data_IF_187571855243
#
_entry.id   IF_187571855243
#
_cell.length_a   1.000
_cell.length_b   1.000
_cell.length_c   1.000
_cell.angle_alpha   90.00
_cell.angle_beta   90.00
_cell.angle_gamma   90.00
#
_symmetry.space_group_name_H-M   'P 1'
#
loop_
_entity.id
_entity.type
_entity.pdbx_description
1 polymer ?
#
# COMPACT_ATOMS: atom_id res chain seq x y z
N UNK A 1 -11.17 -16.92 -17.60
CA UNK A 1 -10.82 -15.70 -18.57
C UNK A 1 -9.45 -15.58 -17.80
N UNK A 2 -8.21 -15.24 -19.07
CA UNK A 2 -7.18 -15.00 -18.78
C UNK A 2 -7.42 -13.74 -17.68
N UNK A 3 -5.96 -14.01 -16.83
CA UNK A 3 -5.63 -13.13 -15.78
C UNK A 3 -4.89 -11.90 -16.20
N UNK A 4 -5.98 -11.09 -15.89
CA UNK A 4 -5.21 -9.42 -16.14
C UNK A 4 -4.89 -8.85 -14.55
N UNK A 5 -3.34 -8.12 -14.91
CA UNK A 5 -3.49 -8.09 -13.54
C UNK A 5 -3.60 -6.78 -13.44
N UNK A 6 -3.68 -6.09 -12.22
CA UNK A 6 -4.17 -4.69 -11.42
C UNK A 6 -2.45 -4.19 -10.45
N UNK A 7 -2.09 -3.88 -11.59
CA UNK A 7 -0.78 -3.49 -10.55
C UNK A 7 -0.83 -2.03 -9.39
N UNK A 8 -0.73 -2.17 -7.99
CA UNK A 8 -0.46 -1.54 -7.05
C UNK A 8 1.06 -1.14 -6.67
N UNK A 9 1.45 0.14 -6.49
CA UNK A 9 2.68 0.27 -6.39
C UNK A 9 2.65 1.17 -4.38
N UNK A 10 3.04 0.92 -3.45
CA UNK A 10 3.17 1.48 -2.32
C UNK A 10 4.25 1.36 -1.40
N UNK A 11 4.33 2.68 -0.87
CA UNK A 11 5.45 2.66 0.20
C UNK A 11 5.40 2.17 1.67
N UNK A 12 5.74 1.37 2.05
CA UNK A 12 5.03 1.40 3.88
C UNK A 12 6.32 0.39 4.48
N UNK A 13 6.52 0.94 5.78
CA UNK A 13 7.78 0.67 6.14
C UNK A 13 7.88 -1.06 7.13
N UNK A 14 8.76 -1.69 7.21
CA UNK A 14 8.72 -3.21 7.78
C UNK A 14 9.88 -2.95 8.59
N UNK A 15 9.45 -3.03 9.89
CA UNK A 15 10.11 -3.17 11.36
C UNK A 15 11.05 -1.89 11.23
N UNK A 16 10.49 -0.66 10.96
CA UNK A 16 10.44 0.39 10.72
C UNK A 16 11.49 1.15 9.94
N UNK A 17 12.26 -0.13 8.92
CA UNK A 17 12.90 0.36 7.51
C UNK A 17 11.86 0.63 6.34
N UNK A 18 12.33 1.37 5.56
CA UNK A 18 11.44 2.13 4.31
C UNK A 18 11.86 0.50 3.50
N UNK A 19 10.17 0.40 2.85
CA UNK A 19 10.24 -0.81 2.27
C UNK A 19 9.07 -0.47 0.45
N UNK A 20 9.54 -0.37 -0.09
CA UNK A 20 8.71 -0.58 -1.35
C UNK A 20 7.50 -1.71 -1.87
N UNK A 21 6.34 -1.70 -2.03
CA UNK A 21 6.00 -2.45 -2.50
C UNK A 21 4.89 -2.60 -4.13
N UNK A 22 5.05 -3.91 -4.12
CA UNK A 22 4.11 -3.97 -5.90
C UNK A 22 3.29 -5.21 -5.55
N UNK A 23 1.77 -5.15 -5.68
CA UNK A 23 0.81 -6.05 -5.83
C UNK A 23 -0.21 -5.77 -6.67
N UNK A 24 -0.21 -7.33 -7.42
CA UNK A 24 -1.36 -7.35 -7.97
C UNK A 24 -2.51 -7.53 -6.89
N UNK A 25 -3.60 -6.02 -7.39
CA UNK A 25 -4.41 -6.26 -6.81
C UNK A 25 -5.97 -7.18 -7.49
N UNK A 26 -5.80 -7.50 -8.23
CA UNK A 26 -6.91 -8.22 -9.54
C UNK A 26 -6.58 -9.58 -8.79
N UNK A 27 -5.63 -10.32 -7.88
CA UNK A 27 -5.59 -11.96 -7.71
C UNK A 27 -6.24 -11.73 -6.05
N UNK A 28 -7.29 -10.48 -5.66
CA UNK A 28 -7.60 -10.70 -4.77
C UNK A 28 -8.90 -11.82 -4.54
N UNK A 29 -9.10 -11.51 -5.76
CA UNK A 29 -10.58 -11.96 -6.30
C UNK A 29 -10.27 -13.46 -6.63
N UNK A 30 -9.49 -13.63 -7.15
CA UNK A 30 -8.85 -14.62 -7.86
C UNK A 30 -9.63 -16.35 -7.49
N UNK A 31 -9.59 -17.38 -7.76
CA UNK A 31 -10.06 -18.87 -7.08
C UNK A 31 -8.53 -19.04 -6.95
N UNK A 32 -8.60 -19.55 -5.29
CA UNK A 32 -7.19 -20.00 -4.69
C UNK A 32 -7.00 -21.39 -4.80
N UNK A 33 -8.06 -21.95 -5.67
CA UNK A 33 -8.02 -23.23 -6.31
C UNK A 33 -7.05 -23.45 -6.85
N UNK A 34 -6.25 -24.76 -6.54
CA UNK A 34 -5.19 -25.16 -7.87
C UNK A 34 -3.86 -24.64 -7.77
N UNK A 35 -3.67 -23.92 -6.44
CA UNK A 35 -2.43 -23.06 -6.52
C UNK A 35 -1.91 -22.74 -4.89
N UNK A 36 -1.79 -23.70 -4.20
CA UNK A 36 -1.60 -24.00 -2.93
C UNK A 36 -0.33 -23.69 -2.21
N UNK A 37 0.58 -23.60 -2.86
CA UNK A 37 1.91 -23.59 -2.84
C UNK A 37 2.58 -22.03 -3.10
N UNK A 38 2.68 -21.30 -1.92
CA UNK A 38 4.07 -19.54 -2.23
C UNK A 38 5.37 -20.59 -2.10
N UNK A 39 5.68 -19.60 -3.81
CA UNK A 39 7.31 -19.57 -4.19
C UNK A 39 7.68 -17.86 -4.04
N UNK A 40 8.61 -17.82 -2.79
CA UNK A 40 9.19 -16.76 -2.92
C UNK A 40 10.71 -16.40 -3.48
N UNK A 41 11.11 -15.62 -3.82
CA UNK A 41 12.61 -15.56 -4.63
C UNK A 41 13.05 -14.27 -4.47
N UNK A 42 14.32 -14.00 -3.54
CA UNK A 42 14.89 -13.26 -2.87
C UNK A 42 15.78 -12.79 -4.07
N UNK A 43 16.34 -11.60 -4.12
CA UNK A 43 17.41 -11.35 -5.39
C UNK A 43 18.23 -10.00 -4.84
N UNK A 44 19.58 -10.23 -4.14
CA UNK A 44 20.15 -9.23 -3.27
C UNK A 44 21.61 -8.77 -3.79
N UNK A 45 21.81 -7.68 -3.61
CA UNK A 45 23.40 -7.05 -3.99
C UNK A 45 24.41 -7.75 -3.03
N UNK A 46 25.60 -8.43 -4.23
CA UNK A 46 26.72 -8.87 -3.81
C UNK A 46 27.62 -8.13 -3.30
N UNK A 47 27.32 -6.37 -3.47
CA UNK A 47 28.12 -4.92 -3.01
C UNK A 47 28.33 -5.15 -1.23
N UNK A 48 28.08 -5.73 -0.78
CA UNK A 48 28.02 -6.32 1.01
C UNK A 48 26.90 -5.18 1.12
N UNK A 49 27.47 -3.88 1.81
CA UNK A 49 26.79 -2.60 2.65
C UNK A 49 26.08 -1.87 1.33
N UNK A 50 25.56 -2.15 0.41
CA UNK A 50 24.60 -1.77 -0.30
C UNK A 50 23.06 -1.03 0.56
N UNK A 51 22.86 0.28 0.18
CA UNK A 51 21.35 0.44 1.04
C UNK A 51 20.67 0.24 -0.46
N UNK A 52 20.62 0.09 -1.34
CA UNK A 52 19.72 -0.03 -2.42
C UNK A 52 20.29 -0.69 -3.51
N UNK A 53 19.10 -1.64 -4.12
CA UNK A 53 19.63 -1.98 -5.93
C UNK A 53 20.21 -0.93 -6.85
N UNK A 54 20.96 -0.82 -7.39
CA UNK A 54 21.52 -0.27 -8.63
C UNK A 54 20.55 -0.66 -9.44
N UNK A 55 20.70 0.46 -10.78
CA UNK A 55 19.00 0.50 -11.85
C UNK A 55 19.64 -1.17 -12.89
N UNK A 56 20.83 -1.51 -12.68
CA UNK A 56 21.33 -2.60 -13.44
C UNK A 56 21.21 -3.86 -12.74
N UNK A 57 21.10 -4.28 -11.04
CA UNK A 57 20.89 -5.10 -10.49
C UNK A 57 18.78 -4.90 -10.45
N UNK A 58 18.39 -3.90 -10.22
CA UNK A 58 16.91 -3.96 -10.14
C UNK A 58 16.77 -4.85 -11.64
N UNK A 59 16.94 -4.38 -13.02
CA UNK A 59 16.56 -4.72 -14.07
C UNK A 59 16.86 -6.41 -14.33
N UNK A 60 18.42 -6.74 -13.51
CA UNK A 60 18.35 -8.11 -13.49
C UNK A 60 17.39 -8.98 -12.41
N UNK A 61 17.11 -8.25 -11.70
CA UNK A 61 16.03 -8.91 -10.83
C UNK A 61 14.66 -9.14 -11.52
N UNK A 62 14.46 -8.28 -12.19
CA UNK A 62 13.04 -7.88 -13.16
C UNK A 62 13.38 -8.87 -14.02
N UNK A 63 14.63 -9.78 -15.15
CA UNK A 63 14.60 -10.13 -15.27
C UNK A 63 14.48 -12.06 -14.81
N UNK A 64 14.87 -12.19 -13.71
CA UNK A 64 15.04 -13.22 -12.95
C UNK A 64 13.34 -13.41 -12.92
N UNK A 65 12.38 -12.12 -12.31
CA UNK A 65 11.16 -12.45 -12.15
C UNK A 65 10.23 -13.07 -13.62
N UNK A 66 10.82 -12.14 -14.75
CA UNK A 66 9.80 -12.62 -15.98
C UNK A 66 10.23 -13.93 -16.51
N UNK A 67 11.59 -14.71 -16.08
CA UNK A 67 11.75 -15.92 -16.59
C UNK A 67 10.98 -16.87 -15.77
N UNK A 68 10.96 -16.51 -14.66
CA UNK A 68 9.97 -17.06 -13.50
C UNK A 68 8.68 -17.32 -13.92
N UNK A 69 8.03 -16.37 -14.33
CA UNK A 69 6.90 -16.45 -14.86
C UNK A 69 6.67 -17.04 -16.48
N UNK A 70 7.48 -17.14 -17.30
CA UNK A 70 7.55 -17.73 -18.65
C UNK A 70 7.79 -19.00 -18.23
N UNK A 71 8.61 -19.62 -17.27
CA UNK A 71 8.94 -20.94 -17.01
C UNK A 71 7.87 -21.61 -16.15
N UNK A 72 7.28 -21.31 -15.50
CA UNK A 72 6.67 -21.87 -14.46
C UNK A 72 4.99 -21.47 -14.86
N UNK A 73 4.63 -20.30 -15.21
CA UNK A 73 3.33 -19.94 -15.49
C UNK A 73 2.25 -20.01 -14.14
N UNK A 74 3.35 -19.26 -12.63
CA UNK A 74 2.47 -19.07 -11.81
C UNK A 74 1.86 -18.09 -11.96
N UNK A 75 1.13 -17.69 -10.87
CA UNK A 75 0.34 -16.55 -10.42
C UNK A 75 1.47 -15.51 -9.80
N UNK A 76 1.65 -14.02 -10.07
CA UNK A 76 3.07 -13.51 -9.73
C UNK A 76 1.77 -12.62 -8.91
N UNK A 77 1.99 -12.55 -7.27
CA UNK A 77 1.66 -11.91 -6.83
C UNK A 77 2.09 -10.38 -6.40
N UNK A 78 3.54 -10.27 -6.47
CA UNK A 78 4.16 -8.87 -6.37
C UNK A 78 5.23 -8.97 -5.72
N UNK A 79 6.07 -8.07 -5.49
CA UNK A 79 7.30 -7.92 -4.95
C UNK A 79 7.41 -7.17 -3.27
N UNK A 80 8.17 -7.16 -2.79
CA UNK A 80 8.60 -6.30 -1.37
C UNK A 80 10.21 -5.86 -1.59
N UNK A 81 10.76 -5.00 -1.34
CA UNK A 81 11.82 -4.22 -1.82
C UNK A 81 12.16 -3.40 -0.59
N UNK A 82 13.74 -3.64 0.26
CA UNK A 82 13.76 -3.27 1.27
C UNK A 82 15.69 -3.23 1.27
N UNK A 83 15.99 -2.26 1.18
CA UNK A 83 17.20 -1.66 1.12
C UNK A 83 17.69 -2.55 -0.33
N UNK A 84 18.99 -3.10 -0.15
CA UNK A 84 19.96 -3.67 -1.50
C UNK A 84 19.21 -5.09 -1.76
N UNK A 85 18.05 -5.87 -1.48
CA UNK A 85 17.41 -7.14 -1.99
C UNK A 85 15.88 -6.60 -2.19
N UNK A 86 15.40 -7.75 -3.32
CA UNK A 86 13.95 -8.05 -3.32
C UNK A 86 13.50 -9.32 -3.43
N UNK A 87 12.09 -9.37 -2.69
CA UNK A 87 11.61 -10.40 -2.87
C UNK A 87 10.59 -10.64 -3.54
N UNK A 88 10.81 -11.64 -4.72
CA UNK A 88 9.24 -11.89 -5.56
C UNK A 88 8.39 -12.98 -4.70
N UNK A 89 7.26 -12.96 -4.91
CA UNK A 89 5.98 -13.61 -4.45
C UNK A 89 5.26 -14.47 -5.53
N UNK A 90 5.31 -15.67 -5.93
CA UNK A 90 4.62 -16.47 -6.56
C UNK A 90 3.48 -17.06 -5.84
N UNK A 91 2.34 -17.86 -6.40
CA UNK A 91 1.54 -18.74 -6.57
C UNK A 91 1.75 -19.79 -7.09
N UNK A 92 2.11 -21.37 -6.83
CA UNK A 92 2.72 -22.20 -7.53
C UNK A 92 1.30 -23.29 -7.91
N UNK A 93 0.90 -24.37 -8.45
CA UNK A 93 0.47 -25.73 -8.15
C UNK A 93 0.64 -26.04 -7.41
N UNK A 94 2.43 -26.70 -7.67
CA UNK A 94 2.81 -27.96 -6.80
C UNK A 94 4.28 -27.60 -6.43
N UNK A 95 4.69 -28.24 -5.09
CA UNK A 95 6.14 -28.10 -4.72
C UNK A 95 7.23 -28.21 -5.84
N UNK A 96 6.84 -29.42 -6.45
CA UNK A 96 8.32 -30.12 -7.16
C UNK A 96 8.48 -28.62 -8.28
N UNK A 97 7.90 -27.95 -8.55
CA UNK A 97 8.60 -26.23 -9.34
C UNK A 97 9.32 -25.87 -8.59
N UNK A 98 9.59 -26.12 -7.40
CA UNK A 98 10.65 -25.11 -6.45
C UNK A 98 12.23 -25.64 -7.15
N UNK A 99 12.51 -26.86 -8.04
CA UNK A 99 13.69 -27.07 -8.78
C UNK A 99 13.98 -25.98 -9.56
N UNK A 100 12.74 -26.37 -10.56
CA UNK A 100 13.04 -25.54 -11.86
C UNK A 100 13.30 -23.57 -11.11
N UNK A 101 12.96 -23.55 -9.96
CA UNK A 101 13.02 -22.27 -9.85
C UNK A 101 14.44 -21.78 -9.13
N UNK A 102 14.71 -22.72 -8.39
CA UNK A 102 16.20 -22.54 -8.10
C UNK A 102 17.25 -22.62 -9.16
N UNK A 103 16.61 -23.21 -9.98
CA UNK A 103 17.68 -23.16 -11.57
C UNK A 103 17.43 -22.40 -12.41
N UNK A 104 16.32 -21.32 -12.45
CA UNK A 104 16.43 -20.23 -12.68
C UNK A 104 17.13 -19.23 -11.98
N UNK A 105 16.97 -18.64 -10.98
CA UNK A 105 17.11 -17.95 -9.88
C UNK A 105 18.82 -18.19 -9.96
N UNK A 106 19.33 -19.41 -9.73
CA UNK A 106 20.84 -19.85 -9.88
C UNK A 106 21.61 -19.12 -11.18
N UNK A 107 21.12 -18.74 -12.28
CA UNK A 107 21.67 -18.39 -13.22
C UNK A 107 21.91 -17.01 -13.27
N UNK A 108 21.09 -16.09 -12.07
CA UNK A 108 21.74 -14.52 -12.24
C UNK A 108 23.07 -14.40 -11.16
N UNK A 109 24.07 -14.78 -12.32
CA UNK A 109 25.54 -14.01 -11.48
C UNK A 109 25.91 -13.52 -10.55
N UNK A 110 25.05 -11.91 -11.20
CA UNK A 110 25.35 -10.70 -10.61
C UNK A 110 24.96 -10.57 -9.34
N UNK A 111 23.91 -11.60 -8.88
CA UNK A 111 22.98 -11.33 -7.65
C UNK A 111 22.89 -11.94 -6.73
N UNK A 112 22.54 -12.46 -5.82
CA UNK A 112 22.82 -13.25 -4.96
C UNK A 112 21.07 -14.32 -4.90
N UNK A 113 20.86 -14.89 -5.43
CA UNK A 113 19.37 -14.79 -5.87
C UNK A 113 19.19 -16.49 -5.06
N UNK A 114 17.95 -16.43 -3.94
CA UNK A 114 18.07 -18.00 -3.42
C UNK A 114 15.99 -18.11 -3.51
N UNK A 115 15.65 -19.16 -3.66
CA UNK A 115 14.06 -19.64 -3.65
C UNK A 115 14.07 -20.61 -2.51
N UNK A 116 12.83 -20.68 -2.61
CA UNK A 116 11.69 -21.36 -1.00
C UNK A 116 10.43 -21.17 -1.28
N UNK A 117 9.62 -21.83 -0.88
CA UNK A 117 8.34 -22.84 -0.93
C UNK A 117 7.42 -22.85 0.33
N UNK A 118 6.73 -22.69 0.71
CA UNK A 118 5.57 -23.05 1.90
C UNK A 118 4.34 -23.33 0.97
N UNK A 119 4.03 -24.34 1.86
CA UNK A 119 2.28 -24.60 1.72
C UNK A 119 1.05 -23.83 2.27
N UNK A 120 0.84 -22.87 1.11
CA UNK A 120 -0.17 -21.70 1.72
C UNK A 120 -1.46 -21.84 1.06
N UNK A 121 -2.43 -22.32 1.67
CA UNK A 121 -4.00 -22.56 0.95
C UNK A 121 -4.62 -21.56 0.52
N UNK A 122 -4.19 -20.98 1.68
CA UNK A 122 -5.11 -19.94 1.70
C UNK A 122 -4.48 -18.16 1.74
N UNK A 123 -3.27 -18.21 0.59
CA UNK A 123 -2.57 -17.28 0.51
C UNK A 123 -2.48 -16.30 1.44
N UNK A 124 -2.03 -16.47 2.69
CA UNK A 124 -2.12 -15.80 3.85
C UNK A 124 -0.72 -14.78 3.61
N UNK A 125 0.42 -15.19 2.90
CA UNK A 125 1.05 -14.24 2.14
C UNK A 125 0.63 -12.30 1.87
N UNK A 126 -0.06 -13.12 0.62
CA UNK A 126 -0.63 -12.20 0.02
C UNK A 126 -1.99 -11.16 0.68
N UNK A 127 -2.67 -12.07 1.19
CA UNK A 127 -3.43 -11.13 2.28
C UNK A 127 -2.81 -10.29 2.80
N UNK A 128 -2.22 -11.24 4.05
CA UNK A 128 -1.67 -10.15 5.37
C UNK A 128 -0.45 -9.47 5.10
N UNK A 129 0.42 -9.38 3.94
CA UNK A 129 1.51 -8.80 4.19
C UNK A 129 1.45 -8.27 2.80
N UNK A 130 0.92 -8.74 1.66
CA UNK A 130 1.20 -8.23 -0.20
C UNK A 130 0.24 -7.36 0.14
N UNK A 131 -0.88 -7.61 0.26
CA UNK A 131 -2.56 -6.90 -0.18
C UNK A 131 -2.53 -5.20 0.91
N UNK A 132 -2.43 -4.29 0.41
CA UNK A 132 -2.60 -3.00 1.13
C UNK A 132 -4.08 -3.21 1.96
N UNK A 133 -4.17 -2.71 3.28
CA UNK A 133 -4.74 -2.21 3.86
C UNK A 133 -5.61 -1.04 3.47
N UNK A 134 -6.52 -0.27 4.40
CA UNK A 134 -7.32 1.14 3.98
C UNK A 134 -6.42 2.04 4.07
N UNK A 135 -5.05 2.00 5.12
CA UNK A 135 -4.29 3.12 5.64
C UNK A 135 -3.16 3.11 4.35
N UNK A 136 -2.90 2.27 3.58
CA UNK A 136 -2.10 1.62 2.36
C UNK A 136 -2.60 2.46 1.52
N UNK A 137 -3.47 2.15 0.99
CA UNK A 137 -3.95 2.64 -0.29
C UNK A 137 -4.52 4.16 -0.04
N UNK A 138 -4.36 4.35 1.02
CA UNK A 138 -4.81 5.95 1.11
C UNK A 138 -3.43 7.14 1.02
N UNK A 139 -2.24 6.18 1.56
CA UNK A 139 -1.26 6.74 1.13
C UNK A 139 -0.91 7.28 -0.42
N UNK A 140 -1.27 6.47 -1.03
CA UNK A 140 -1.00 6.64 -2.70
C UNK A 140 -2.11 7.72 -2.58
N UNK A 141 -3.47 8.03 -2.71
CA UNK A 141 -4.45 8.46 -2.54
C UNK A 141 -3.85 10.23 -2.17
N UNK A 142 -3.11 10.22 -0.89
CA UNK A 142 -2.60 11.46 -0.55
C UNK A 142 -1.46 11.40 -1.82
N UNK A 143 -0.41 10.57 -1.95
CA UNK A 143 0.58 11.32 -2.87
C UNK A 143 -0.29 11.97 -4.31
N UNK A 144 -1.23 11.35 -4.95
CA UNK A 144 -1.95 11.84 -6.18
C UNK A 144 -2.58 12.88 -5.97
N UNK A 145 -3.16 13.60 -4.95
CA UNK A 145 -3.78 14.54 -4.25
C UNK A 145 -2.83 15.69 -3.92
N UNK A 146 -1.96 15.47 -2.94
CA UNK A 146 -0.61 16.59 -3.42
C UNK A 146 -0.06 16.73 -4.50
N UNK A 147 0.58 16.16 -5.55
CA UNK A 147 1.01 15.72 -6.58
C UNK A 147 -0.21 17.08 -7.50
N UNK A 148 -1.11 16.52 -7.64
CA UNK A 148 -2.16 17.56 -8.22
C UNK A 148 -2.49 19.18 -7.86
N UNK A 149 -2.35 19.59 -6.69
CA UNK A 149 -2.21 20.50 -5.97
C UNK A 149 -0.97 21.18 -6.02
N UNK A 150 0.08 20.65 -6.09
CA UNK A 150 1.51 21.11 -6.73
C UNK A 150 0.76 21.60 -7.84
N UNK A 151 0.40 20.54 -8.43
CA UNK A 151 0.78 20.94 -10.49
C UNK A 151 -0.34 22.75 -10.82
N UNK A 152 -1.37 22.78 -10.13
CA UNK A 152 -2.07 23.79 -9.39
C UNK A 152 -1.18 25.39 -9.09
N UNK A 153 0.00 25.30 -8.59
CA UNK A 153 0.59 26.07 -8.08
C UNK A 153 0.51 25.99 -6.40
N UNK A 154 0.18 24.96 -5.68
CA UNK A 154 0.22 24.88 -4.71
C UNK A 154 1.61 24.94 -3.46
N UNK A 155 1.53 25.39 -2.45
CA UNK A 155 2.58 25.74 -1.90
C UNK A 155 2.71 24.77 -0.59
N UNK A 156 2.88 23.32 -0.39
CA UNK A 156 3.01 22.35 0.73
C UNK A 156 3.33 22.63 1.91
N UNK A 157 4.28 23.33 1.82
CA UNK A 157 5.43 24.05 3.65
C UNK A 157 4.16 24.79 4.03
N UNK A 158 3.22 25.45 3.99
CA UNK A 158 1.72 26.36 4.08
C UNK A 158 1.41 25.07 4.88
N UNK A 159 1.04 25.24 6.66
CA UNK A 159 -0.14 24.49 7.05
C UNK A 159 -1.12 25.73 7.29
N UNK A 160 -2.37 24.60 6.64
CA UNK A 160 -3.76 24.94 6.56
C UNK A 160 -4.41 23.88 7.21
N UNK A 161 -5.98 24.30 7.16
CA UNK A 161 -7.04 23.68 7.55
C UNK A 161 -6.68 22.28 6.60
N UNK A 162 -6.64 21.01 7.41
CA UNK A 162 -7.01 19.50 6.61
C UNK A 162 -8.69 19.07 6.93
N UNK A 163 -9.47 18.90 6.34
CA UNK A 163 -10.69 18.42 6.55
C UNK A 163 -10.48 16.63 6.19
N UNK A 164 -10.92 15.78 6.94
CA UNK A 164 -11.15 14.63 6.36
C UNK A 164 -12.70 13.70 6.69
N UNK A 165 -13.41 13.17 5.45
CA UNK A 165 -14.39 13.17 5.64
C UNK A 165 -14.44 12.01 6.32
N UNK A 166 -14.92 10.93 6.87
CA UNK A 166 -15.42 10.05 7.70
C UNK A 166 -16.90 9.26 7.90
N UNK A 167 -17.56 8.11 7.16
CA UNK A 167 -18.43 7.99 7.21
C UNK A 167 -19.04 6.30 7.74
N UNK A 168 -19.87 6.28 8.93
CA UNK A 168 -20.24 5.15 9.76
C UNK A 168 -21.36 4.84 9.57
N UNK A 169 -21.61 3.33 9.98
CA UNK A 169 -23.20 2.59 9.50
C UNK A 169 -24.19 3.14 10.61
N UNK A 170 -24.32 3.64 11.38
CA UNK A 170 -24.94 4.43 12.56
C UNK A 170 -24.15 5.09 13.39
N UNK A 171 -25.27 6.00 13.46
CA UNK A 171 -24.63 7.59 14.45
C UNK A 171 -24.06 7.06 15.86
N UNK A 172 -24.66 5.86 15.99
CA UNK A 172 -23.98 5.75 17.61
C UNK A 172 -22.19 5.44 16.96
N UNK A 173 -21.93 4.93 16.48
CA UNK A 173 -20.36 4.57 15.90
C UNK A 173 -19.99 5.90 15.27
N UNK A 174 -20.17 6.77 14.93
CA UNK A 174 -20.20 7.95 14.78
C UNK A 174 -19.97 8.72 15.79
N UNK A 175 -20.76 8.55 16.54
CA UNK A 175 -20.54 9.57 17.99
C UNK A 175 -19.17 9.17 18.53
N UNK A 176 -19.21 7.85 19.06
CA UNK A 176 -18.30 7.70 19.52
C UNK A 176 -16.84 7.39 18.79
N UNK A 177 -16.69 7.39 17.52
CA UNK A 177 -15.67 8.21 16.75
C UNK A 177 -15.41 9.53 17.02
N UNK A 178 -16.19 10.46 17.32
CA UNK A 178 -15.97 11.69 17.18
C UNK A 178 -15.34 12.22 18.33
N UNK A 179 -15.22 11.15 19.52
CA UNK A 179 -15.27 11.31 20.76
C UNK A 179 -13.54 10.83 21.15
N UNK A 180 -13.64 9.92 20.42
CA UNK A 180 -12.27 9.25 20.12
C UNK A 180 -11.10 10.22 19.19
N UNK A 181 -11.65 10.76 18.16
CA UNK A 181 -10.96 12.05 17.29
C UNK A 181 -10.52 13.60 17.89
N UNK A 182 -11.68 13.60 19.19
CA UNK A 182 -11.08 14.56 19.78
C UNK A 182 -9.98 14.71 20.76
N UNK A 183 -10.23 13.34 21.29
CA UNK A 183 -9.06 12.84 22.46
C UNK A 183 -7.75 12.64 21.69
N UNK A 184 -7.77 12.50 20.46
CA UNK A 184 -6.66 12.47 19.62
C UNK A 184 -6.13 13.61 18.84
N UNK A 185 -6.95 15.08 19.37
CA UNK A 185 -6.59 16.36 18.75
C UNK A 185 -6.97 16.60 17.51
N UNK A 186 -7.99 16.17 16.82
CA UNK A 186 -8.88 16.54 16.07
C UNK A 186 -9.87 17.79 16.34
N UNK A 187 -10.33 18.87 15.56
CA UNK A 187 -11.61 19.42 15.83
C UNK A 187 -12.54 18.72 15.13
N UNK A 188 -13.99 18.29 15.58
CA UNK A 188 -14.98 17.58 15.09
C UNK A 188 -16.02 18.70 14.40
N UNK A 189 -16.98 18.61 13.22
CA UNK A 189 -17.45 19.33 12.66
C UNK A 189 -18.79 18.74 12.52
N UNK A 190 -19.25 19.05 11.98
CA UNK A 190 -21.43 18.88 12.14
C UNK A 190 -21.63 17.27 11.47
N UNK A 191 -22.56 16.58 12.14
CA UNK A 191 -22.54 15.32 11.58
C UNK A 191 -23.92 15.69 9.79
N UNK A 192 -23.01 14.61 9.32
CA UNK A 192 -23.77 14.91 8.03
C UNK A 192 -24.71 13.29 7.95
N UNK A 193 -25.84 13.29 7.47
CA UNK A 193 -26.94 11.96 7.09
C UNK A 193 -26.74 12.03 5.25
N UNK A 194 -26.51 11.06 5.23
CA UNK A 194 -26.69 10.48 3.35
C UNK A 194 -27.66 9.27 3.18
N UNK A 195 -28.79 9.13 3.77
CA UNK A 195 -29.87 8.33 2.95
C UNK A 195 -29.34 7.07 2.03
N UNK A 196 -29.55 5.72 2.01
CA UNK A 196 -29.88 4.94 0.88
C UNK A 196 -28.02 4.58 0.51
N UNK A 197 -27.18 4.75 1.77
CA UNK A 197 -25.87 4.35 1.59
C UNK A 197 -25.71 3.86 3.03
N UNK A 198 -24.54 2.69 2.75
CA UNK A 198 -23.82 1.57 3.80
C UNK A 198 -23.68 2.18 5.11
N UNK A 199 -22.84 3.34 4.70
CA UNK A 199 -22.12 4.00 5.91
C UNK A 199 -23.06 5.62 5.43
N UNK A 200 -24.03 5.84 6.36
CA UNK A 200 -24.84 6.71 6.07
C UNK A 200 -24.55 7.85 6.81
N UNK A 201 -23.72 8.06 7.98
CA UNK A 201 -23.95 8.82 9.06
C UNK A 201 -21.71 9.65 8.91
N UNK A 202 -21.93 10.28 8.45
CA UNK A 202 -20.52 11.15 8.32
C UNK A 202 -20.16 12.23 9.19
N UNK A 203 -19.21 12.55 9.47
CA UNK A 203 -18.53 13.47 10.15
C UNK A 203 -17.66 14.06 9.68
N UNK A 204 -16.75 15.45 9.44
CA UNK A 204 -15.69 15.83 9.15
C UNK A 204 -14.84 15.71 10.47
N UNK A 205 -13.49 15.02 10.42
CA UNK A 205 -12.67 15.92 11.22
C UNK A 205 -11.64 16.92 10.83
N UNK A 206 -10.89 17.81 11.38
CA UNK A 206 -10.19 18.69 11.13
C UNK A 206 -8.72 19.03 11.96
N UNK A 207 -7.64 19.26 10.66
CA UNK A 207 -6.61 19.54 11.75
C UNK A 207 -5.66 20.14 11.03
N UNK A 208 -4.74 21.32 11.75
CA UNK A 208 -4.07 21.98 10.91
C UNK A 208 -2.33 21.59 10.66
N UNK A 209 -1.74 21.44 9.49
CA UNK A 209 -1.22 20.61 9.09
C UNK A 209 -0.38 21.21 7.67
N UNK A 210 0.83 20.73 7.40
CA UNK A 210 1.57 21.35 6.15
C UNK A 210 0.92 20.07 5.26
N UNK A 211 1.25 20.33 4.03
CA UNK A 211 0.82 19.08 2.57
C UNK A 211 2.41 18.29 2.46
N UNK A 212 2.73 18.07 3.39
CA UNK A 212 4.25 17.07 3.34
C UNK A 212 3.23 15.62 3.10
N UNK A 213 3.96 14.84 2.23
CA UNK A 213 3.16 13.94 2.10
C UNK A 213 3.34 12.84 3.37
N UNK A 214 4.38 12.84 4.16
CA UNK A 214 4.51 12.13 5.56
C UNK A 214 3.92 12.65 6.64
N UNK A 215 3.54 14.09 6.94
CA UNK A 215 2.22 14.86 7.44
C UNK A 215 0.79 14.34 7.08
N UNK A 216 0.56 13.90 5.88
CA UNK A 216 -0.15 13.66 5.10
C UNK A 216 -0.97 12.63 5.91
N UNK A 217 -0.16 11.25 5.13
CA UNK A 217 0.11 9.65 5.34
C UNK A 217 -0.29 9.34 6.81
N UNK A 218 0.67 10.50 7.60
CA UNK A 218 0.19 10.19 9.55
C UNK A 218 -1.23 10.63 10.06
N UNK A 219 -1.74 11.74 9.84
CA UNK A 219 -2.66 12.23 9.64
C UNK A 219 -4.30 11.26 9.36
N UNK A 220 -3.87 10.94 8.46
CA UNK A 220 -4.89 10.14 7.21
C UNK A 220 -4.78 8.41 8.17
N UNK A 221 -4.01 8.17 8.04
CA UNK A 221 -3.48 6.80 8.50
C UNK A 221 -4.16 7.22 9.99
N UNK A 222 -3.65 8.10 10.63
CA UNK A 222 -4.09 7.74 11.95
C UNK A 222 -5.98 7.99 12.33
N UNK A 223 -6.29 8.77 11.03
CA UNK A 223 -8.18 9.15 11.60
C UNK A 223 -8.60 7.59 10.88
N UNK A 224 -8.27 7.20 9.97
CA UNK A 224 -8.63 5.75 9.62
C UNK A 224 -8.50 4.31 10.82
N UNK A 225 -7.06 4.29 11.22
CA UNK A 225 -7.30 3.10 12.25
C UNK A 225 -8.40 3.71 13.71
N UNK A 226 -8.43 4.77 13.93
CA UNK A 226 -9.69 5.35 14.94
C UNK A 226 -10.56 5.05 14.42
N UNK A 227 -11.27 5.29 12.67
CA UNK A 227 -12.46 4.80 12.14
C UNK A 227 -12.99 3.20 11.97
N UNK A 228 -11.50 2.46 12.02
CA UNK A 228 -12.03 0.94 11.69
C UNK A 228 -12.73 0.23 12.79
N UNK A 229 -12.01 0.53 14.18
CA UNK A 229 -12.28 0.53 15.19
C UNK A 229 -13.73 0.53 15.63
N UNK A 230 -14.72 1.43 14.67
CA UNK A 230 -15.71 1.75 14.73
C UNK A 230 -16.87 1.12 13.42
N UNK A 231 -15.96 0.24 12.70
CA UNK A 231 -16.86 0.52 11.52
C UNK A 231 -16.58 1.27 10.47
N UNK A 232 -16.26 2.63 10.55
CA UNK A 232 -15.75 4.03 9.68
C UNK A 232 -15.13 3.67 9.00
N UNK A 233 -14.94 4.50 7.63
CA UNK A 233 -14.30 4.77 6.65
C UNK A 233 -13.81 6.07 5.90
N UNK A 234 -12.56 6.56 5.56
CA UNK A 234 -12.34 7.92 4.94
C UNK A 234 -12.60 7.69 3.85
N UNK A 235 -13.54 8.47 3.51
CA UNK A 235 -14.10 8.57 1.74
C UNK A 235 -12.75 9.28 1.08
N UNK A 236 -12.69 10.82 1.76
CA UNK A 236 -11.45 11.67 1.48
C UNK A 236 -11.38 12.90 2.40
N UNK A 237 -9.96 13.23 1.88
CA UNK A 237 -10.04 14.42 2.89
C UNK A 237 -9.70 15.63 1.72
N UNK A 238 -9.63 17.52 2.34
CA UNK A 238 -9.37 18.14 1.41
C UNK A 238 -8.73 19.36 1.91
N UNK A 239 -8.19 20.22 0.92
CA UNK A 239 -7.47 21.49 1.78
C UNK A 239 -7.82 22.62 0.97
N UNK A 240 -7.50 23.79 1.23
CA UNK A 240 -7.79 24.69 0.05
C UNK A 240 -6.39 24.90 0.12
N UNK A 241 -6.10 25.71 -1.54
CA UNK A 241 -4.82 25.86 -2.21
C UNK A 241 -4.56 26.57 -1.95
N UNK A 242 -3.34 27.36 -1.63
CA UNK A 242 -2.13 27.89 -0.81
C UNK A 242 -0.98 28.51 -2.11
N UNK A 243 -1.35 29.63 -2.94
CA UNK A 243 -0.55 30.28 -3.65
C UNK A 243 1.04 30.97 -2.84
N UNK A 244 1.99 30.77 -3.52
CA UNK A 244 3.46 31.80 -2.92
C UNK A 244 2.93 32.66 -3.76
N UNK A 245 2.83 33.97 -2.29
CA UNK A 245 2.33 35.39 -1.89
C UNK A 245 1.23 35.74 -1.85
N UNK A 246 0.31 34.83 -1.98
CA UNK A 246 -1.64 35.01 -1.93
C UNK A 246 -1.72 35.23 -0.45
N UNK A 247 -2.02 36.32 -0.09
CA UNK A 247 -2.89 36.32 1.57
C UNK A 247 -4.08 35.15 1.79
N UNK A 248 -3.69 34.56 2.75
CA UNK A 248 -4.45 33.50 3.79
C UNK A 248 -5.73 33.89 3.47
N UNK A 249 -6.26 33.29 3.10
CA UNK A 249 -7.94 33.93 3.31
C UNK A 249 -8.66 32.45 4.14
#
# INVERSE_FOLDING_TARGET
MPHTPQWFEYDWPIDGRPARFAVDLALSGAPHDGRPVLLYVSCESKRGKADALSGLESARAEAVCKKLCKGLAPYYAGFIETGAQRQYYFYMKERAMLEDAERIAGKAHFLLCRAGCAEEPHWATYQKLLYPDSAKLQTEENRKRIDRMLAHGDSPAVARRVSLFLFFPTEATMLLFSEQARLSGYAVGEPVFTPDQPLAYGVSIVRIAALHKPEIDELTTRAIRIAERFNGELRYWEAPVVKRGGPLM
#
